data_IF_257766810551
#
_entry.id   IF_257766810551
#
_cell.length_a   1.000
_cell.length_b   1.000
_cell.length_c   1.000
_cell.angle_alpha   90.00
_cell.angle_beta   90.00
_cell.angle_gamma   90.00
#
_symmetry.space_group_name_H-M   'P 1'
#
loop_
_entity.id
_entity.type
_entity.pdbx_description
1 polymer ?
#
# COMPACT_ATOMS: atom_id res chain seq x y z
N UNK A 1 2.24 -18.47 5.98
CA UNK A 1 1.74 -17.35 5.06
C UNK A 1 2.22 -16.52 3.79
N UNK A 2 1.56 -16.93 2.71
CA UNK A 2 2.18 -16.22 1.29
C UNK A 2 1.09 -14.87 1.45
N UNK A 3 1.98 -13.71 1.02
CA UNK A 3 1.88 -12.30 0.89
C UNK A 3 2.17 -12.35 -0.70
N UNK A 4 0.85 -11.90 -1.75
CA UNK A 4 1.20 -11.22 -3.03
C UNK A 4 1.59 -9.79 -2.84
N UNK A 5 2.08 -9.13 -3.29
CA UNK A 5 2.25 -7.59 -4.12
C UNK A 5 2.19 -7.59 -5.34
N UNK A 6 1.45 -6.58 -5.55
CA UNK A 6 0.88 -6.25 -7.07
C UNK A 6 1.36 -5.41 -7.07
N UNK A 7 2.67 -4.38 -7.64
CA UNK A 7 3.30 -2.88 -7.67
C UNK A 7 2.59 -2.55 -8.72
N UNK A 8 2.45 -1.31 -8.63
CA UNK A 8 2.09 -0.19 -9.85
C UNK A 8 0.88 -0.49 -10.66
N UNK A 9 0.03 -0.58 -10.11
CA UNK A 9 -1.59 -0.74 -11.08
C UNK A 9 -1.62 0.53 -12.35
N UNK A 10 -1.33 0.48 -13.60
CA UNK A 10 -1.10 1.36 -14.06
C UNK A 10 -2.33 1.32 -15.43
N UNK A 11 -3.06 2.46 -15.04
CA UNK A 11 -4.18 2.70 -16.39
C UNK A 11 -5.21 1.38 -16.28
N UNK A 12 -5.69 1.16 -17.81
CA UNK A 12 -6.33 0.06 -18.45
C UNK A 12 -5.85 -1.37 -18.96
N UNK A 13 -4.48 -0.91 -18.88
CA UNK A 13 -3.77 -2.17 -19.34
C UNK A 13 -3.55 -2.97 -18.33
N UNK A 14 -2.75 -2.42 -16.81
CA UNK A 14 -2.32 -2.93 -15.88
C UNK A 14 -3.76 -3.37 -15.28
N UNK A 15 -5.11 -2.45 -15.03
CA UNK A 15 -6.15 -3.15 -14.61
C UNK A 15 -6.98 -4.45 -15.43
N UNK A 16 -6.59 -4.63 -16.61
CA UNK A 16 -6.48 -5.76 -17.17
C UNK A 16 -5.83 -7.06 -16.63
N UNK A 17 -4.83 -6.83 -16.60
CA UNK A 17 -3.96 -7.87 -16.28
C UNK A 17 -3.97 -7.96 -14.88
N UNK A 18 -4.56 -7.28 -14.09
CA UNK A 18 -4.95 -7.42 -12.57
C UNK A 18 -5.76 -7.91 -12.52
N UNK A 19 -7.24 -8.23 -13.38
CA UNK A 19 -8.07 -8.78 -13.24
C UNK A 19 -7.99 -10.32 -13.35
N UNK A 20 -7.42 -10.76 -14.55
CA UNK A 20 -6.76 -11.92 -14.92
C UNK A 20 -6.03 -12.81 -14.33
N UNK A 21 -4.98 -11.95 -13.76
CA UNK A 21 -3.53 -12.40 -13.06
C UNK A 21 -3.89 -12.66 -11.88
N UNK A 22 -4.63 -11.58 -10.97
CA UNK A 22 -4.64 -11.76 -9.49
C UNK A 22 -5.82 -13.22 -8.82
N UNK A 23 -6.47 -13.14 -9.27
CA UNK A 23 -7.42 -14.57 -8.90
C UNK A 23 -6.42 -15.75 -8.92
N UNK A 24 -6.18 -15.81 -10.76
CA UNK A 24 -5.28 -16.82 -10.64
C UNK A 24 -3.78 -17.38 -9.64
N UNK A 25 -3.35 -16.15 -9.36
CA UNK A 25 -2.37 -16.47 -8.28
C UNK A 25 -2.39 -16.82 -7.15
N UNK A 26 -3.56 -15.94 -6.74
CA UNK A 26 -4.07 -16.39 -5.15
C UNK A 26 -4.38 -17.67 -5.28
N UNK A 27 -4.97 -18.49 -5.93
CA UNK A 27 -5.63 -20.07 -6.34
C UNK A 27 -4.27 -20.65 -6.12
N UNK A 28 -3.31 -20.51 -7.21
CA UNK A 28 -2.35 -21.28 -7.42
C UNK A 28 -1.61 -21.30 -6.84
N UNK A 29 -1.40 -20.47 -6.22
CA UNK A 29 0.48 -19.84 -4.87
C UNK A 29 -0.68 -20.31 -3.43
N UNK A 30 -1.70 -20.06 -3.51
CA UNK A 30 -2.04 -20.38 -1.67
C UNK A 30 -2.22 -18.85 -1.52
N UNK A 31 -2.06 -18.13 -2.00
CA UNK A 31 -2.02 -16.68 -1.50
C UNK A 31 -2.66 -16.47 -0.14
N UNK A 32 -2.60 -15.94 0.69
CA UNK A 32 -3.07 -15.67 2.13
C UNK A 32 -3.44 -14.11 2.05
N UNK A 33 -3.10 -13.54 1.73
CA UNK A 33 -2.94 -11.58 1.70
C UNK A 33 -2.28 -11.61 0.60
N UNK A 34 -3.40 -10.40 -0.46
CA UNK A 34 -2.80 -9.48 -1.64
C UNK A 34 -2.69 -8.33 -1.15
N UNK A 35 -1.92 -7.50 -0.86
CA UNK A 35 -1.47 -5.96 -1.39
C UNK A 35 -1.78 -5.55 -3.05
N UNK A 36 -2.09 -4.58 -3.07
CA UNK A 36 -1.72 -4.20 -4.40
C UNK A 36 -1.29 -2.49 -4.46
N UNK A 37 -0.30 -2.20 -5.45
CA UNK A 37 -0.22 -0.76 -5.04
C UNK A 37 -1.42 0.25 -6.45
N UNK A 38 -2.26 0.96 -6.41
CA UNK A 38 -3.33 1.01 -7.32
C UNK A 38 -3.15 2.89 -7.52
N UNK A 39 -1.94 3.67 -6.90
CA UNK A 39 -1.78 5.08 -7.41
C UNK A 39 -2.15 5.54 -8.73
N UNK A 40 -1.67 4.90 -9.66
CA UNK A 40 -1.88 5.08 -11.12
C UNK A 40 -3.06 4.29 -11.66
N UNK A 41 -3.74 3.02 -11.46
CA UNK A 41 -5.08 2.77 -11.90
C UNK A 41 -5.94 3.73 -12.19
N UNK A 42 -6.44 5.11 -12.01
CA UNK A 42 -7.36 5.71 -12.90
C UNK A 42 -7.03 6.53 -14.10
N UNK A 43 -6.11 5.81 -15.11
CA UNK A 43 -6.03 6.09 -16.29
C UNK A 43 -4.63 7.07 -16.16
N UNK A 44 -3.50 6.45 -15.17
CA UNK A 44 -2.59 6.52 -15.05
C UNK A 44 -2.15 7.70 -13.89
N UNK A 45 -3.19 7.91 -13.01
CA UNK A 45 -3.16 9.10 -11.66
C UNK A 45 -4.57 9.10 -10.82
N UNK A 46 -3.96 8.56 -9.65
CA UNK A 46 -5.39 8.08 -8.75
C UNK A 46 -5.67 7.05 -9.07
N UNK A 47 -6.64 6.94 -8.02
CA UNK A 47 -8.07 6.04 -7.72
C UNK A 47 -9.20 6.43 -7.71
N UNK A 48 -10.19 5.76 -8.13
CA UNK A 48 -11.87 5.73 -7.56
C UNK A 48 -12.06 4.94 -7.54
N UNK A 49 -13.89 5.24 -6.29
CA UNK A 49 -14.09 3.82 -5.76
C UNK A 49 -14.29 2.78 -6.36
N UNK A 50 -14.56 2.56 -7.71
CA UNK A 50 -15.22 1.77 -8.56
C UNK A 50 -13.90 1.24 -8.70
N UNK A 51 -12.57 1.89 -8.93
CA UNK A 51 -11.64 0.94 -9.40
C UNK A 51 -11.35 0.31 -8.29
N UNK A 52 -11.17 0.85 -7.12
CA UNK A 52 -10.76 -0.18 -5.79
C UNK A 52 -11.86 -1.32 -5.38
N UNK A 53 -13.21 -0.87 -5.38
CA UNK A 53 -14.28 -1.88 -5.50
C UNK A 53 -14.12 -3.54 -6.97
N UNK A 54 -13.23 -2.94 -7.57
CA UNK A 54 -12.81 -3.77 -9.09
C UNK A 54 -11.61 -4.58 -8.35
N UNK A 55 -10.90 -4.12 -7.74
CA UNK A 55 -9.21 -4.45 -7.23
C UNK A 55 -9.96 -5.58 -6.20
N UNK A 56 -10.58 -5.34 -5.46
CA UNK A 56 -11.18 -6.10 -4.11
C UNK A 56 -11.75 -6.89 -4.86
N UNK A 57 -12.43 -7.40 -5.47
CA UNK A 57 -13.89 -8.19 -6.23
C UNK A 57 -12.71 -9.49 -6.56
N UNK A 58 -11.21 -8.73 -7.53
CA UNK A 58 -10.57 -9.46 -7.82
C UNK A 58 -9.25 -10.01 -6.84
N UNK A 59 -9.41 -9.98 -5.61
CA UNK A 59 -8.97 -10.84 -4.43
C UNK A 59 -8.09 -9.76 -3.62
N UNK A 60 -8.20 -8.42 -3.90
CA UNK A 60 -6.93 -7.45 -3.40
C UNK A 60 -7.78 -7.17 -1.79
N UNK A 61 -7.03 -7.45 -0.95
CA UNK A 61 -6.99 -7.19 0.66
C UNK A 61 -6.95 -6.04 1.12
N UNK A 62 -5.57 -5.22 0.66
CA UNK A 62 -5.09 -3.58 1.17
C UNK A 62 -4.48 -3.21 -0.28
N UNK A 63 -5.16 -1.96 -0.75
CA UNK A 63 -5.09 -0.91 -1.69
C UNK A 63 -3.79 -0.12 -0.80
N UNK A 64 -2.62 0.18 -1.71
CA UNK A 64 -1.62 1.31 -1.54
C UNK A 64 -1.34 1.91 -2.29
N UNK A 65 -0.81 3.18 -2.01
CA UNK A 65 -0.70 4.10 -3.22
C UNK A 65 0.50 4.87 -3.30
N UNK A 66 0.78 6.25 -3.52
CA UNK A 66 1.60 7.23 -3.32
C UNK A 66 1.25 8.86 -3.50
N UNK A 67 2.01 9.36 -4.20
CA UNK A 67 1.69 10.92 -5.00
C UNK A 67 0.65 11.13 -5.35
N UNK A 68 0.10 9.75 -6.33
CA UNK A 68 -1.29 10.43 -7.07
C UNK A 68 -2.36 10.21 -6.48
N UNK A 69 -2.28 9.57 -5.02
CA UNK A 69 -3.94 9.48 -4.83
C UNK A 69 -4.65 10.61 -4.44
N UNK A 70 -3.44 11.71 -4.33
CA UNK A 70 -4.27 13.09 -4.12
C UNK A 70 -4.72 13.81 -5.49
N UNK A 71 -4.50 12.79 -6.69
CA UNK A 71 -5.07 13.77 -8.16
C UNK A 71 -6.71 13.69 -8.14
N UNK A 72 -6.96 12.85 -7.74
CA UNK A 72 -9.05 12.54 -7.66
C UNK A 72 -9.47 13.10 -6.64
N UNK A 73 -9.77 14.16 -6.46
CA UNK A 73 -10.76 14.82 -5.73
C UNK A 73 -12.11 14.34 -4.78
N UNK A 74 -12.63 13.43 -5.87
CA UNK A 74 -13.76 13.28 -5.59
C UNK A 74 -13.30 11.58 -4.45
N UNK A 75 -12.36 10.70 -4.59
CA UNK A 75 -11.89 10.01 -3.95
C UNK A 75 -11.39 10.66 -2.87
N UNK A 76 -10.18 11.83 -3.19
CA UNK A 76 -10.15 12.66 -2.00
C UNK A 76 -10.95 12.54 -0.49
N UNK A 77 -12.00 13.12 -1.08
CA UNK A 77 -12.70 13.15 0.24
C UNK A 77 -13.71 12.10 0.86
N UNK A 78 -13.49 11.12 -0.08
CA UNK A 78 -14.01 9.57 0.90
C UNK A 78 -12.49 8.63 1.31
N UNK A 79 -11.64 9.43 1.02
CA UNK A 79 -10.40 8.10 1.85
C UNK A 79 -10.60 7.78 3.09
N UNK A 80 -11.26 9.02 4.09
CA UNK A 80 -11.42 7.84 5.47
C UNK A 80 -12.54 7.18 5.63
N UNK A 81 -13.18 6.82 4.38
CA UNK A 81 -14.07 5.71 4.28
C UNK A 81 -13.80 4.26 3.70
N UNK A 82 -12.37 4.72 3.34
CA UNK A 82 -11.97 3.61 2.57
C UNK A 82 -11.09 2.66 3.05
N UNK A 83 -11.54 2.11 4.05
CA UNK A 83 -11.30 1.05 4.41
C UNK A 83 -10.28 0.03 3.64
N UNK A 84 -8.84 0.24 4.29
CA UNK A 84 -8.32 -1.12 3.65
C UNK A 84 -7.61 -0.19 2.26
N UNK A 85 -7.57 1.05 2.58
CA UNK A 85 -6.86 2.18 1.17
C UNK A 85 -6.18 2.91 1.74
N UNK A 86 -4.93 2.80 1.69
CA UNK A 86 -3.58 3.71 2.42
C UNK A 86 -3.09 4.52 1.41
N UNK A 87 -3.02 5.74 2.27
CA UNK A 87 -2.20 6.79 1.86
C UNK A 87 -0.55 6.92 2.34
N UNK A 88 0.63 7.08 1.27
CA UNK A 88 1.56 7.24 2.45
C UNK A 88 1.54 7.79 3.70
N UNK A 89 2.20 7.20 4.39
CA UNK A 89 1.93 7.83 6.38
C UNK A 89 2.45 8.72 6.21
N UNK A 90 3.52 8.95 5.99
CA UNK A 90 4.78 10.05 5.77
C UNK A 90 3.73 11.60 5.56
N UNK A 91 2.75 11.93 5.19
CA UNK A 91 2.07 13.00 4.91
C UNK A 91 1.11 13.79 5.84
N UNK A 92 1.10 14.77 6.76
CA UNK A 92 0.57 15.34 7.43
C UNK A 92 -0.79 14.42 8.39
N UNK A 93 -0.84 14.60 9.30
CA UNK A 93 -1.50 13.93 10.24
C UNK A 93 -3.03 14.65 10.10
N UNK A 94 -3.28 15.71 9.42
CA UNK A 94 -4.88 16.14 9.16
C UNK A 94 -4.76 15.51 8.19
N UNK A 95 -4.08 14.91 6.95
CA UNK A 95 -4.53 14.37 5.60
C UNK A 95 -5.46 13.37 5.45
N UNK A 96 -6.54 13.04 5.12
CA UNK A 96 -7.60 12.28 4.84
C UNK A 96 -7.08 11.17 4.58
N UNK A 97 -7.31 9.83 5.18
CA UNK A 97 -7.17 8.23 5.29
C UNK A 97 -6.17 8.11 5.95
N UNK A 98 -6.04 6.64 6.19
CA UNK A 98 -4.89 5.92 7.06
C UNK A 98 -3.54 5.58 6.32
N UNK A 99 -2.91 5.45 6.47
CA UNK A 99 -0.85 5.35 6.14
C UNK A 99 -0.50 3.62 6.55
N UNK A 100 -1.58 3.21 7.40
CA UNK A 100 -1.05 1.72 7.76
C UNK A 100 -2.62 1.29 8.57
N UNK A 101 -2.81 0.03 8.71
CA UNK A 101 -4.04 -0.90 8.77
C UNK A 101 -3.27 -2.51 9.48
N UNK A 102 -4.07 -2.67 10.39
CA UNK A 102 -3.83 -4.15 10.82
C UNK A 102 -4.79 -4.81 9.87
N UNK A 103 -4.33 -6.44 9.14
CA UNK A 103 -5.94 -7.00 8.83
C UNK A 103 -5.25 -7.97 8.96
N UNK A 104 -6.59 -9.23 9.42
CA UNK A 104 -5.79 -10.45 9.09
C UNK A 104 -5.82 -11.25 7.72
N UNK A 105 -4.95 -12.56 7.57
CA UNK A 105 -4.96 -13.10 6.73
C UNK A 105 -5.75 -14.34 6.65
N UNK A 106 -6.04 -15.03 5.27
CA UNK A 106 -6.74 -16.31 5.06
C UNK A 106 -6.16 -17.08 6.16
N UNK A 107 -5.16 -17.26 6.13
CA UNK A 107 -5.09 -18.60 7.74
C UNK A 107 -4.68 -18.02 9.07
N UNK A 108 -5.44 -16.65 9.16
CA UNK A 108 -5.56 -16.51 10.35
C UNK A 108 -4.36 -15.61 10.74
N UNK A 109 -3.17 -15.26 10.29
CA UNK A 109 -2.41 -14.48 10.78
C UNK A 109 -2.59 -12.82 10.93
N UNK A 110 -2.30 -11.91 11.89
CA UNK A 110 -2.54 -10.96 11.52
C UNK A 110 -1.01 -10.67 10.93
N UNK A 111 -1.40 -9.29 9.71
CA UNK A 111 -0.24 -7.99 9.50
C UNK A 111 -0.88 -7.19 9.08
N UNK A 112 0.61 -6.17 9.94
CA UNK A 112 0.57 -4.75 9.77
C UNK A 112 1.11 -4.60 8.82
N UNK A 113 0.53 -3.79 7.65
CA UNK A 113 0.88 -2.93 6.42
C UNK A 113 0.46 -1.44 6.85
N UNK A 114 2.30 -1.11 6.11
CA UNK A 114 2.21 0.31 6.38
C UNK A 114 2.99 1.11 4.49
N UNK A 115 2.11 1.56 4.27
CA UNK A 115 2.42 2.41 2.62
C UNK A 115 3.12 3.95 3.42
N UNK A 116 4.23 4.12 2.94
CA UNK A 116 5.20 5.01 2.94
C UNK A 116 5.86 6.40 1.72
N UNK A 117 6.05 6.94 1.69
CA UNK A 117 6.55 7.68 0.15
C UNK A 117 7.71 8.76 0.47
N UNK A 118 9.24 8.46 0.12
CA UNK A 118 10.18 9.20 -0.51
C UNK A 118 10.13 10.79 -1.00
N UNK A 119 11.18 10.93 -0.11
CA UNK A 119 11.52 12.52 -0.54
C UNK A 119 12.53 12.93 -1.76
N UNK A 120 13.25 11.74 -1.95
CA UNK A 120 14.39 12.42 -2.90
C UNK A 120 13.83 12.61 -4.36
N UNK A 121 13.83 13.31 -4.94
CA UNK A 121 13.25 13.82 -5.88
C UNK A 121 11.55 14.14 -5.99
N UNK A 122 10.91 14.31 -4.94
CA UNK A 122 9.38 14.29 -4.83
C UNK A 122 9.26 15.48 -3.57
N UNK A 123 7.91 15.33 -3.47
CA UNK A 123 7.24 16.40 -2.00
C UNK A 123 8.00 16.22 -0.86
N UNK A 124 8.36 17.51 -0.44
CA UNK A 124 8.80 17.81 0.92
C UNK A 124 7.36 17.32 1.83
N UNK A 125 7.47 16.43 2.54
CA UNK A 125 6.68 15.61 3.30
C UNK A 125 7.59 14.68 4.64
N UNK A 126 7.07 14.50 5.64
CA UNK A 126 7.86 14.07 6.59
C UNK A 126 8.65 12.79 6.69
N UNK A 127 9.91 12.57 7.34
CA UNK A 127 11.46 11.73 6.69
C UNK A 127 10.34 10.54 6.80
N UNK A 128 10.16 9.67 6.14
CA UNK A 128 9.75 8.26 5.46
C UNK A 128 10.67 7.03 6.80
N UNK A 129 11.73 7.16 6.79
CA UNK A 129 12.67 6.29 8.18
C UNK A 129 12.19 6.71 9.25
N UNK A 130 11.92 8.02 9.80
CA UNK A 130 11.54 7.97 11.06
C UNK A 130 9.91 7.61 11.23
N UNK A 131 9.05 7.91 10.46
CA UNK A 131 7.96 7.79 10.23
C UNK A 131 7.58 6.46 10.28
N UNK A 132 8.58 5.96 9.52
CA UNK A 132 8.39 4.36 9.44
C UNK A 132 8.92 3.71 10.39
N UNK A 133 9.90 3.96 10.60
CA UNK A 133 10.60 3.03 11.97
C UNK A 133 9.15 3.37 13.49
N UNK A 134 8.93 4.34 13.70
CA UNK A 134 8.16 4.66 15.08
C UNK A 134 7.20 3.55 14.64
N UNK A 135 6.57 3.57 13.02
CA UNK A 135 4.92 2.99 13.24
C UNK A 135 4.84 1.62 13.16
N UNK A 136 6.40 0.70 12.55
CA UNK A 136 6.69 -0.43 12.90
C UNK A 136 6.71 -0.57 14.29
N UNK A 137 7.84 -0.31 15.17
CA UNK A 137 7.67 -0.28 16.29
C UNK A 137 6.47 -0.58 17.21
N UNK A 138 5.20 0.74 16.84
CA UNK A 138 4.24 0.71 17.31
C UNK A 138 3.42 -0.87 16.88
N UNK A 139 3.45 -1.50 15.44
CA UNK A 139 2.87 -2.31 15.42
C UNK A 139 3.17 -3.74 15.55
N UNK A 140 4.42 -3.88 16.07
CA UNK A 140 5.31 -5.03 16.28
C UNK A 140 4.49 -5.47 17.70
N UNK A 141 3.96 -4.60 18.37
CA UNK A 141 3.03 -4.67 19.90
C UNK A 141 1.93 -5.85 19.55
N UNK A 142 1.03 -5.60 18.09
CA UNK A 142 0.12 -6.00 17.78
C UNK A 142 0.42 -7.67 16.87
N UNK A 143 1.87 -7.80 16.19
CA UNK A 143 1.44 -8.80 15.00
C UNK A 143 3.25 -8.86 15.02
N UNK A 144 4.19 -9.85 14.58
CA UNK A 144 5.70 -9.66 14.40
C UNK A 144 5.19 -9.56 12.60
N UNK A 145 4.31 -9.65 12.02
CA UNK A 145 4.20 -9.95 10.42
C UNK A 145 3.90 -8.30 10.12
N UNK A 146 4.98 -7.96 9.28
CA UNK A 146 4.87 -6.19 9.17
C UNK A 146 5.67 -6.15 7.53
N UNK A 147 4.37 -5.99 6.80
CA UNK A 147 4.40 -5.68 5.21
C UNK A 147 4.93 -3.76 4.93
N UNK A 148 5.74 -3.33 4.33
CA UNK A 148 5.64 -1.75 3.88
C UNK A 148 5.80 -1.78 2.90
N UNK A 149 5.07 -1.16 1.87
CA UNK A 149 5.17 -0.50 0.29
C UNK A 149 5.90 0.92 0.50
N UNK A 150 6.60 1.04 0.14
CA UNK A 150 7.72 2.09 -0.53
C UNK A 150 7.66 2.85 -1.91
N UNK A 151 6.90 4.14 -2.13
CA UNK A 151 6.25 4.53 -2.92
C UNK A 151 7.70 5.66 -3.32
N UNK A 152 8.59 5.43 -4.01
CA UNK A 152 9.88 6.47 -4.50
C UNK A 152 10.53 6.17 -5.82
N UNK A 153 10.94 7.38 -5.74
CA UNK A 153 11.75 7.90 -6.81
C UNK A 153 13.24 7.12 -6.92
N UNK A 154 14.05 7.87 -5.76
CA UNK A 154 15.07 7.30 -5.80
C UNK A 154 15.43 5.82 -5.40
N UNK A 155 16.47 5.02 -6.39
CA UNK A 155 17.01 3.93 -5.99
C UNK A 155 17.39 4.02 -4.11
N UNK A 156 18.64 4.74 -4.63
CA UNK A 156 19.44 4.95 -3.10
C UNK A 156 18.25 4.97 -2.03
N UNK A 157 17.00 5.84 -1.95
CA UNK A 157 16.70 5.71 -1.19
C UNK A 157 16.06 4.70 -0.87
N UNK A 158 15.07 3.87 -1.42
CA UNK A 158 14.70 2.50 -1.19
C UNK A 158 15.31 1.76 -0.85
N UNK A 159 16.47 1.25 -1.05
CA UNK A 159 17.35 0.63 -0.24
C UNK A 159 17.97 1.18 0.89
N UNK A 160 17.91 2.40 1.21
CA UNK A 160 18.38 2.88 2.45
C UNK A 160 17.60 2.89 3.82
N UNK A 161 16.12 2.90 3.08
CA UNK A 161 14.78 2.41 3.90
C UNK A 161 14.54 1.11 4.24
N UNK A 162 15.36 -0.07 2.79
CA UNK A 162 15.15 -1.33 3.29
C UNK A 162 16.28 -2.08 4.30
N UNK A 163 17.89 -1.18 4.38
CA UNK A 163 18.65 -1.09 4.97
C UNK A 163 18.25 -0.88 6.77
N UNK A 164 16.96 0.06 6.30
CA UNK A 164 16.68 0.58 8.22
C UNK A 164 15.97 0.37 8.89
N UNK A 165 14.79 -0.71 7.55
CA UNK A 165 13.79 -1.23 8.46
C UNK A 165 14.52 -3.19 8.54
N UNK A 166 15.62 -3.07 8.24
CA UNK A 166 15.73 -4.56 8.72
C UNK A 166 15.85 -4.97 9.82
N UNK A 167 15.54 -6.43 9.68
CA UNK A 167 15.13 -7.31 11.51
C UNK A 167 13.74 -6.34 11.95
N UNK A 168 13.38 -5.28 12.15
CA UNK A 168 12.31 -4.43 12.20
C UNK A 168 11.00 -5.07 11.59
N UNK A 169 10.75 -4.97 10.18
CA UNK A 169 10.02 -5.16 9.61
C UNK A 169 10.02 -7.14 8.84
N UNK A 170 9.17 -7.21 8.00
CA UNK A 170 9.12 -8.47 8.12
C UNK A 170 8.82 -9.05 6.09
#
# INVERSE_FOLDING_TARGET
MRILFVADIYARPGRRAAAEVIPRLIQERQVDLCIANGENAAGGFGMTENIVKKLRAYGVDVVTSGNHVWNRPDFVRRLDQAQRVLRPLNYPDDAPGNGSVIVEARDGTKVGVVNLQGRTFMASIDCPFRIGERRVEELRHETPCIFVDFHAEATAEKVALGYHLDGRAS
#
